data_IF_518963676525
#
_entry.id   IF_518963676525
#
_cell.length_a   1.000
_cell.length_b   1.000
_cell.length_c   1.000
_cell.angle_alpha   90.00
_cell.angle_beta   90.00
_cell.angle_gamma   90.00
#
_symmetry.space_group_name_H-M   'P 1'
#
loop_
_entity.id
_entity.type
_entity.pdbx_description
1 polymer ?
#
# COMPACT_ATOMS: atom_id res chain seq x y z
N UNK A 1 14.81 1.01 3.63
CA UNK A 1 14.22 2.01 3.10
C UNK A 1 14.37 3.66 3.26
N UNK A 2 16.13 3.94 3.49
CA UNK A 2 16.34 4.61 3.49
C UNK A 2 16.21 5.39 4.97
N UNK A 3 16.99 6.89 5.38
CA UNK A 3 16.92 7.01 6.55
C UNK A 3 15.90 8.20 6.96
N UNK A 4 14.95 8.57 5.98
CA UNK A 4 13.92 9.23 5.64
C UNK A 4 12.83 8.26 5.35
N UNK A 5 12.66 7.53 4.89
CA UNK A 5 11.86 6.33 4.51
C UNK A 5 11.70 6.29 2.89
N UNK A 6 12.47 7.07 2.24
CA UNK A 6 12.68 7.90 0.79
C UNK A 6 13.50 6.47 0.61
N UNK A 7 13.05 5.38 -0.02
CA UNK A 7 13.74 4.23 -0.23
C UNK A 7 14.16 4.65 -2.00
N UNK A 8 15.53 4.86 -2.89
CA UNK A 8 16.10 5.28 -4.05
C UNK A 8 16.10 3.48 -4.62
N UNK A 9 15.42 2.40 -3.79
CA UNK A 9 15.65 1.27 -5.17
C UNK A 9 13.89 0.68 -4.78
N UNK A 10 13.61 0.60 -6.19
CA UNK A 10 12.18 0.01 -6.02
C UNK A 10 11.81 -1.37 -5.84
N UNK A 11 12.52 -2.16 -5.64
CA UNK A 11 12.01 -2.98 -4.43
C UNK A 11 11.70 -2.93 -3.23
N UNK A 12 12.60 -1.99 -2.43
CA UNK A 12 12.20 -1.77 -1.25
C UNK A 12 11.41 -0.42 -1.23
N UNK A 13 10.12 -0.36 -0.07
CA UNK A 13 8.87 0.51 -0.43
C UNK A 13 9.31 1.85 0.23
N UNK A 14 9.13 2.89 -0.47
CA UNK A 14 8.93 4.39 0.47
C UNK A 14 8.13 4.02 1.49
N UNK A 15 8.22 4.05 3.02
CA UNK A 15 7.55 4.52 4.35
C UNK A 15 7.33 6.00 4.69
N UNK A 16 8.07 6.90 4.05
CA UNK A 16 7.82 8.01 4.30
C UNK A 16 6.48 8.74 4.39
N UNK A 17 5.55 9.23 5.49
CA UNK A 17 4.52 9.67 5.42
C UNK A 17 3.14 8.78 5.33
N UNK A 18 3.82 7.36 5.45
CA UNK A 18 2.94 6.38 5.92
C UNK A 18 1.87 6.48 7.25
N UNK A 19 0.41 5.74 7.28
CA UNK A 19 0.02 6.29 8.57
C UNK A 19 0.94 5.31 9.45
N UNK A 20 1.03 5.46 10.59
CA UNK A 20 1.72 5.13 12.08
C UNK A 20 0.96 3.71 12.10
N UNK A 21 -0.30 3.45 12.65
CA UNK A 21 -1.30 3.24 12.27
C UNK A 21 -1.13 1.54 11.55
N UNK A 22 -0.16 1.90 10.26
CA UNK A 22 -0.15 0.50 9.46
C UNK A 22 1.01 0.62 9.60
N UNK A 23 1.99 1.31 9.81
CA UNK A 23 3.36 0.80 9.81
C UNK A 23 3.80 -0.33 10.81
N UNK A 24 3.06 0.38 12.05
CA UNK A 24 3.38 -0.88 13.46
C UNK A 24 1.99 -1.97 13.18
N UNK A 25 1.11 -2.40 11.80
CA UNK A 25 0.11 -3.40 12.12
C UNK A 25 1.14 -4.07 11.17
N UNK A 26 2.15 -3.57 9.99
CA UNK A 26 2.88 -4.28 9.40
C UNK A 26 4.44 -4.83 9.80
N UNK A 27 4.68 -3.91 10.95
CA UNK A 27 5.80 -4.62 11.63
C UNK A 27 5.46 -5.77 12.48
N UNK A 28 4.25 -5.28 13.25
CA UNK A 28 3.54 -6.55 14.14
C UNK A 28 2.82 -7.89 12.89
N UNK A 29 2.60 -7.77 12.30
CA UNK A 29 2.23 -8.88 11.13
C UNK A 29 3.39 -9.49 10.60
N UNK A 30 4.57 -8.83 10.26
CA UNK A 30 6.03 -9.68 10.32
C UNK A 30 6.51 -10.50 11.03
N UNK A 31 6.75 -9.56 12.65
CA UNK A 31 7.18 -10.25 14.02
C UNK A 31 6.34 -11.74 14.00
N UNK A 32 4.85 -11.67 13.59
CA UNK A 32 3.96 -12.87 13.93
C UNK A 32 4.06 -13.34 13.06
N UNK A 33 4.64 -13.76 11.60
CA UNK A 33 4.71 -14.45 10.46
C UNK A 33 3.34 -14.44 9.68
N UNK A 34 2.18 -12.96 10.26
CA UNK A 34 0.82 -13.38 9.70
C UNK A 34 1.25 -12.54 8.04
N UNK A 35 2.35 -11.67 8.34
CA UNK A 35 3.40 -11.01 6.61
C UNK A 35 4.30 -11.63 6.64
N UNK A 36 4.54 -12.41 5.80
CA UNK A 36 5.76 -13.05 5.20
C UNK A 36 6.88 -12.28 3.92
N UNK A 37 8.01 -11.86 4.48
CA UNK A 37 9.15 -11.41 3.42
C UNK A 37 11.06 -11.86 3.70
N UNK A 38 11.39 -12.44 3.17
CA UNK A 38 12.73 -12.50 3.81
C UNK A 38 13.56 -11.41 4.14
N UNK A 39 13.50 -10.40 4.24
CA UNK A 39 14.04 -9.26 4.58
C UNK A 39 13.81 -8.66 5.63
N UNK A 40 12.28 -8.62 5.90
CA UNK A 40 11.93 -8.38 6.22
C UNK A 40 11.30 -8.54 7.96
N UNK A 41 10.79 -9.67 7.63
CA UNK A 41 10.91 -10.94 8.81
C UNK A 41 11.59 -10.81 9.41
N UNK A 42 12.91 -11.04 9.49
CA UNK A 42 13.97 -10.96 10.26
C UNK A 42 14.29 -9.53 11.34
N UNK A 43 14.16 -9.05 10.31
CA UNK A 43 14.26 -7.03 10.91
C UNK A 43 13.40 -6.97 11.75
N UNK A 44 11.85 -7.62 11.76
CA UNK A 44 11.00 -7.42 12.73
C UNK A 44 10.85 -7.82 13.53
N UNK A 45 11.56 -9.43 13.94
CA UNK A 45 11.41 -10.06 15.11
C UNK A 45 12.15 -9.31 16.35
N UNK A 46 13.57 -8.89 16.30
CA UNK A 46 14.12 -7.93 17.85
C UNK A 46 13.40 -6.89 18.07
N UNK A 47 12.22 -6.50 17.49
CA UNK A 47 11.64 -5.08 18.05
C UNK A 47 10.86 -5.49 19.11
N UNK A 48 10.88 -4.62 19.93
CA UNK A 48 9.98 -4.43 21.13
C UNK A 48 8.30 -3.57 20.50
N UNK A 49 7.70 -3.91 21.38
CA UNK A 49 6.04 -3.04 20.71
C UNK A 49 6.88 -1.21 20.98
N UNK A 50 7.48 -0.94 22.08
CA UNK A 50 7.95 0.32 21.96
C UNK A 50 9.04 0.69 20.68
N UNK A 51 9.58 0.46 20.19
CA UNK A 51 10.68 0.08 19.05
C UNK A 51 9.49 0.36 17.55
N UNK A 52 8.41 -0.36 17.64
CA UNK A 52 7.31 -0.61 16.58
C UNK A 52 7.02 0.68 16.77
N UNK A 53 6.46 0.95 17.55
CA UNK A 53 6.10 2.38 17.65
C UNK A 53 6.59 4.04 17.47
N UNK A 54 7.52 3.81 17.99
CA UNK A 54 8.61 4.46 17.65
C UNK A 54 8.99 4.82 16.63
N UNK A 55 9.20 3.47 15.49
CA UNK A 55 9.81 3.77 14.18
C UNK A 55 8.26 4.24 13.41
N UNK A 56 7.07 4.21 13.72
CA UNK A 56 5.98 4.31 13.37
C UNK A 56 5.35 5.61 13.14
N UNK A 57 5.89 6.74 14.23
CA UNK A 57 5.38 7.72 14.70
C UNK A 57 6.69 8.23 13.82
N UNK A 58 7.98 8.08 14.14
CA UNK A 58 9.31 8.40 13.30
C UNK A 58 8.56 8.54 11.69
N UNK A 59 8.35 7.70 10.73
CA UNK A 59 8.68 7.73 9.36
C UNK A 59 7.11 8.09 9.22
N UNK A 60 5.64 8.18 9.74
CA UNK A 60 4.44 8.78 9.41
C UNK A 60 4.98 10.29 9.52
N UNK A 61 6.06 11.04 9.96
CA UNK A 61 6.45 12.76 9.88
C UNK A 61 7.41 12.62 8.40
N UNK A 62 7.65 11.86 8.25
CA UNK A 62 8.56 12.02 7.15
C UNK A 62 7.72 12.36 5.97
N UNK A 63 8.39 13.35 5.21
CA UNK A 63 7.50 13.72 3.75
C UNK A 63 8.21 13.10 2.74
N UNK A 64 6.96 12.67 1.67
CA UNK A 64 7.13 11.39 0.41
C UNK A 64 7.54 12.71 -0.57
N UNK A 65 8.72 11.47 -0.96
CA UNK A 65 9.35 12.08 -2.27
C UNK A 65 8.31 11.37 -3.71
N UNK A 66 7.62 12.53 -4.69
CA UNK A 66 7.11 12.25 -5.37
C UNK A 66 8.14 10.75 -6.28
N UNK A 67 7.63 9.78 -6.60
CA UNK A 67 7.97 9.05 -8.08
C UNK A 67 7.39 9.42 -9.20
N UNK A 68 7.85 8.74 -10.06
CA UNK A 68 8.07 8.63 -11.22
C UNK A 68 6.82 7.41 -12.12
N UNK A 69 6.40 7.84 -12.89
CA UNK A 69 5.77 6.35 -13.86
C UNK A 69 5.79 6.74 -15.22
N UNK A 70 5.81 5.84 -15.93
CA UNK A 70 5.50 5.49 -17.32
C UNK A 70 4.45 6.02 -18.22
N UNK A 71 4.67 7.00 -18.70
CA UNK A 71 3.53 8.11 -19.49
C UNK A 71 2.66 7.23 -20.01
N UNK A 72 3.33 5.80 -20.92
CA UNK A 72 1.83 5.33 -21.70
C UNK A 72 1.23 4.53 -20.88
N UNK A 73 0.99 4.11 -19.91
CA UNK A 73 0.48 3.62 -18.65
C UNK A 73 -0.42 4.83 -17.48
N UNK A 74 -0.13 6.41 -17.67
CA UNK A 74 -0.93 6.56 -17.29
C UNK A 74 -2.32 7.07 -16.94
N UNK A 75 -3.09 7.42 -18.35
CA UNK A 75 -4.64 7.32 -18.86
C UNK A 75 -5.17 6.33 -18.16
N UNK A 76 -4.65 5.10 -18.31
CA UNK A 76 -5.33 3.91 -17.73
C UNK A 76 -5.36 3.68 -16.32
N UNK A 77 -4.32 3.80 -15.68
CA UNK A 77 -4.10 4.04 -14.52
C UNK A 77 -4.87 4.89 -13.61
N UNK A 78 -4.58 6.18 -14.28
CA UNK A 78 -6.06 7.17 -13.55
C UNK A 78 -7.33 6.78 -13.74
N UNK A 79 -7.71 6.41 -14.96
CA UNK A 79 -9.44 5.36 -14.87
C UNK A 79 -9.72 4.57 -13.59
N UNK A 80 -8.45 3.28 -13.81
CA UNK A 80 -9.02 2.20 -13.12
C UNK A 80 -8.42 3.27 -11.06
N UNK A 81 -7.80 4.17 -10.66
CA UNK A 81 -8.16 4.83 -9.70
C UNK A 81 -9.05 5.42 -9.54
N UNK A 82 -9.20 6.63 -10.41
CA UNK A 82 -10.14 7.27 -10.15
C UNK A 82 -11.72 6.74 -10.37
N UNK A 83 -12.20 5.93 -11.43
CA UNK A 83 -13.22 5.19 -11.69
C UNK A 83 -13.65 4.02 -11.60
N UNK A 84 -12.50 3.14 -10.98
CA UNK A 84 -12.82 1.74 -11.18
C UNK A 84 -12.78 1.26 -12.45
N UNK A 85 -13.20 -0.02 -12.34
CA UNK A 85 -13.78 -0.95 -13.77
C UNK A 85 -15.08 -0.94 -13.38
N UNK A 86 -16.03 -1.35 -14.90
CA UNK A 86 -17.49 -1.80 -14.82
C UNK A 86 -17.27 -3.05 -14.69
N UNK A 87 -18.10 -3.51 -15.17
CA UNK A 87 -18.68 -5.24 -15.74
C UNK A 87 -17.79 -5.73 -17.09
N UNK A 88 -17.39 -6.69 -16.85
CA UNK A 88 -17.31 -7.92 -15.98
C UNK A 88 -16.77 -8.01 -14.73
N UNK A 89 -15.64 -7.59 -14.22
CA UNK A 89 -15.12 -7.53 -13.92
C UNK A 89 -14.63 -5.98 -12.47
N UNK A 90 -16.45 -6.17 -11.95
CA UNK A 90 -16.30 -4.82 -11.29
C UNK A 90 -15.53 -4.23 -10.35
N UNK A 91 -14.39 -3.24 -10.42
CA UNK A 91 -13.21 -2.79 -9.15
C UNK A 91 -13.94 -1.91 -8.85
N UNK A 92 -13.89 -1.19 -7.46
CA UNK A 92 -14.32 0.08 -6.82
C UNK A 92 -13.41 0.66 -7.70
N UNK A 93 -13.65 2.10 -7.05
CA UNK A 93 -12.08 3.34 -7.47
C UNK A 93 -11.35 3.06 -6.01
N UNK A 94 -9.75 3.29 -6.29
CA UNK A 94 -9.37 2.99 -5.36
C UNK A 94 -9.21 4.56 -4.44
N UNK A 95 -9.48 5.52 -5.07
CA UNK A 95 -9.46 6.85 -3.95
C UNK A 95 -10.28 6.80 -3.25
N UNK A 96 -11.47 5.62 -3.69
CA UNK A 96 -12.79 5.25 -2.53
C UNK A 96 -11.70 5.11 -0.87
N UNK A 97 -10.98 4.49 -0.66
CA UNK A 97 -10.61 4.23 0.17
C UNK A 97 -9.06 4.90 0.56
N UNK A 98 -8.08 4.55 -0.54
CA UNK A 98 -7.07 5.14 -0.14
C UNK A 98 -6.39 6.81 -0.94
N UNK A 99 -7.82 8.10 -0.46
CA UNK A 99 -7.79 9.08 -0.75
C UNK A 99 -7.41 9.33 -2.31
N UNK A 100 -8.01 10.83 -2.44
CA UNK A 100 -7.95 11.14 -4.02
C UNK A 100 -6.33 11.32 -4.19
N UNK A 101 -5.25 11.81 -3.37
CA UNK A 101 -4.14 12.05 -3.98
C UNK A 101 -3.15 9.93 -3.17
N UNK A 102 -3.67 9.25 -3.00
CA UNK A 102 -3.11 8.03 -2.49
C UNK A 102 -2.30 8.33 -0.84
N UNK A 103 -3.13 9.41 0.10
CA UNK A 103 -2.81 9.81 0.85
C UNK A 103 -2.90 8.71 2.77
N UNK A 104 -4.46 7.65 1.78
CA UNK A 104 -4.57 6.85 2.75
C UNK A 104 -5.39 7.88 3.50
N UNK A 105 -6.72 6.69 4.58
CA UNK A 105 -7.61 6.70 5.25
C UNK A 105 -7.58 6.15 6.76
N UNK A 106 -6.93 6.72 7.82
CA UNK A 106 -7.00 6.62 9.02
C UNK A 106 -8.36 6.06 9.96
N UNK A 107 -9.14 6.94 9.00
CA UNK A 107 -10.86 7.03 9.54
C UNK A 107 -11.24 5.55 8.49
N UNK A 108 -11.15 5.29 8.02
CA UNK A 108 -11.71 4.14 6.74
C UNK A 108 -12.57 3.12 7.61
N UNK A 109 -12.01 2.96 8.30
CA UNK A 109 -12.73 1.96 9.60
C UNK A 109 -13.81 2.50 10.62
N UNK A 110 -13.88 3.65 10.96
CA UNK A 110 -15.35 3.74 11.12
C UNK A 110 -15.66 4.45 10.15
N UNK A 111 -15.85 5.21 8.67
CA UNK A 111 -16.66 5.46 7.83
C UNK A 111 -17.16 3.84 7.47
N UNK A 112 -16.90 2.57 7.10
CA UNK A 112 -17.18 1.73 6.48
C UNK A 112 -17.65 0.80 6.97
N UNK A 113 -17.86 0.81 9.15
CA UNK A 113 -17.60 -0.01 10.21
C UNK A 113 -16.96 -1.29 9.53
N UNK A 114 -16.00 -1.21 9.34
CA UNK A 114 -15.28 -3.07 9.39
C UNK A 114 -14.66 -2.67 10.69
N UNK A 115 -13.59 -3.70 10.62
CA UNK A 115 -12.79 -3.93 12.50
C UNK A 115 -11.64 -3.27 12.48
N UNK A 116 -11.71 -2.70 13.33
CA UNK A 116 -10.95 -1.73 13.68
C UNK A 116 -8.96 -2.02 13.36
N UNK A 117 -8.46 -3.06 13.20
CA UNK A 117 -7.48 -3.40 12.19
C UNK A 117 -7.12 -2.93 10.58
N UNK A 118 -8.45 -2.72 10.01
CA UNK A 118 -8.82 -2.35 8.47
C UNK A 118 -8.80 -1.02 8.41
N UNK A 119 -7.22 -1.17 7.70
CA UNK A 119 -6.70 0.37 7.04
C UNK A 119 -6.59 0.64 6.07
N UNK A 120 -6.81 1.71 5.21
CA UNK A 120 -6.53 2.09 4.03
C UNK A 120 -5.29 2.91 4.00
N UNK A 121 -4.09 1.89 3.55
CA UNK A 121 -2.78 2.93 3.70
C UNK A 121 -2.49 3.91 2.49
N UNK A 122 -1.97 5.11 2.93
CA UNK A 122 -0.94 5.93 2.07
C UNK A 122 -0.49 5.17 0.88
N UNK A 123 -0.60 5.12 0.08
CA UNK A 123 -0.30 4.44 -1.38
C UNK A 123 0.37 5.47 -2.37
N UNK A 124 0.41 6.66 -2.54
CA UNK A 124 0.87 7.78 -3.65
C UNK A 124 2.02 7.90 -3.40
N UNK A 125 3.31 7.88 -4.31
CA UNK A 125 4.45 8.36 -4.08
C UNK A 125 5.14 6.79 -4.15
N UNK A 126 4.39 5.81 -3.90
CA UNK A 126 4.96 4.48 -4.10
C UNK A 126 5.70 3.92 -5.18
N UNK A 127 6.54 3.67 -5.26
CA UNK A 127 7.56 2.94 -6.37
C UNK A 127 6.53 2.19 -6.99
N UNK A 128 6.21 2.29 -8.58
CA UNK A 128 5.46 1.48 -9.23
C UNK A 128 5.63 -0.17 -9.12
N UNK A 129 7.25 -0.65 -9.57
CA UNK A 129 7.02 -1.96 -9.23
C UNK A 129 6.90 -2.49 -8.30
N UNK A 130 6.85 -1.81 -7.06
CA UNK A 130 6.33 -2.55 -5.79
C UNK A 130 4.82 -2.35 -5.47
N UNK A 131 4.35 -1.62 -5.67
CA UNK A 131 3.01 -1.52 -5.91
C UNK A 131 2.38 -2.49 -6.74
N UNK A 132 2.39 -3.08 -7.77
CA UNK A 132 2.67 -4.32 -8.88
C UNK A 132 2.67 -4.87 -7.75
N UNK A 133 4.01 -5.70 -7.21
CA UNK A 133 4.57 -6.69 -6.50
C UNK A 133 3.55 -7.04 -5.90
N UNK A 134 2.72 -6.11 -5.07
CA UNK A 134 1.99 -5.92 -3.76
C UNK A 134 0.29 -6.14 -4.21
N UNK A 135 0.48 -5.83 -5.49
CA UNK A 135 -1.15 -6.48 -5.78
C UNK A 135 -1.16 -7.89 -6.68
N UNK A 136 -0.25 -8.19 -7.32
CA UNK A 136 -0.20 -9.14 -7.62
C UNK A 136 0.08 -10.44 -6.84
N UNK A 137 0.47 -10.13 -4.79
CA UNK A 137 0.64 -10.72 -3.58
C UNK A 137 -0.78 -11.05 -3.47
N UNK A 138 -1.19 -9.94 -3.48
CA UNK A 138 -2.29 -10.24 -2.90
C UNK A 138 -3.92 -11.11 -3.61
N UNK A 139 -3.45 -10.63 -5.14
CA UNK A 139 -4.24 -11.81 -6.08
C UNK A 139 -3.76 -12.79 -6.00
N UNK A 140 -2.43 -13.77 -5.92
CA UNK A 140 -1.74 -15.09 -5.74
C UNK A 140 -1.90 -15.19 -4.59
N UNK A 141 -2.32 -14.31 -3.25
CA UNK A 141 -3.10 -15.25 -1.84
C UNK A 141 -1.41 -14.86 -1.07
N UNK A 142 -0.56 -14.67 -1.56
CA UNK A 142 0.70 -15.01 -0.95
C UNK A 142 1.05 -13.86 -0.10
N UNK A 143 0.60 -12.49 0.22
CA UNK A 143 -0.09 -11.57 0.54
C UNK A 143 -1.88 -11.55 1.27
N UNK A 144 -1.62 -11.95 2.45
CA UNK A 144 -3.40 -12.08 3.03
C UNK A 144 -3.16 -11.62 4.41
N UNK A 145 -2.71 -10.63 4.74
CA UNK A 145 -2.10 -9.88 6.10
C UNK A 145 -3.47 -8.88 6.06
N UNK A 146 -4.25 -8.69 4.61
CA UNK A 146 -5.33 -7.88 4.62
C UNK A 146 -6.60 -8.37 5.78
N UNK A 147 -6.94 -7.70 6.44
CA UNK A 147 -8.54 -7.74 7.00
C UNK A 147 -9.97 -7.57 6.38
N UNK A 148 -10.91 -8.28 6.17
CA UNK A 148 -11.88 -8.86 5.62
C UNK A 148 -11.72 -9.00 4.10
N UNK A 149 -10.25 -9.38 3.84
CA UNK A 149 -9.92 -9.81 2.59
C UNK A 149 -10.32 -9.02 1.32
N UNK A 150 -10.24 -7.17 1.66
CA UNK A 150 -10.78 -6.32 1.08
C UNK A 150 -9.75 -6.16 -0.28
N UNK A 151 -8.02 -6.15 0.03
CA UNK A 151 -7.32 -5.62 -1.42
C UNK A 151 -7.05 -7.05 -2.03
N UNK A 152 -7.45 -8.81 -0.97
CA UNK A 152 -7.19 -9.92 -1.70
C UNK A 152 -8.46 -9.96 -3.20
N UNK A 153 -9.80 -9.76 -2.38
CA UNK A 153 -10.82 -9.68 -3.72
C UNK A 153 -10.89 -8.54 -4.70
N UNK A 154 -10.33 -7.11 -4.26
CA UNK A 154 -10.11 -5.78 -5.28
C UNK A 154 -8.53 -6.68 -6.46
N UNK A 155 -7.89 -7.28 -6.01
CA UNK A 155 -6.57 -7.60 -6.63
C UNK A 155 -7.10 -8.57 -7.76
N UNK A 156 -7.58 -10.22 -7.37
CA UNK A 156 -8.38 -11.03 -7.60
C UNK A 156 -9.27 -10.38 -9.23
N UNK A 157 -9.47 -9.28 -9.47
CA UNK A 157 -10.34 -8.67 -10.63
C UNK A 157 -10.04 -7.71 -11.09
N UNK A 158 -8.35 -7.43 -10.99
CA UNK A 158 -7.30 -6.20 -11.96
C UNK A 158 -7.21 -7.61 -12.80
N UNK A 159 -6.66 -7.54 -14.07
CA UNK A 159 -5.79 -8.20 -15.11
C UNK A 159 -4.62 -7.54 -14.79
N UNK A 160 -3.29 -8.63 -15.32
CA UNK A 160 -2.05 -7.86 -15.24
C UNK A 160 -1.59 -5.95 -15.66
N UNK A 161 -2.02 -6.15 -17.01
CA UNK A 161 -2.24 -4.94 -17.53
C UNK A 161 -2.70 -3.74 -16.39
N UNK A 162 -3.34 -3.98 -15.85
CA UNK A 162 -4.83 -3.48 -15.06
C UNK A 162 -3.73 -2.66 -13.97
N UNK A 163 -2.82 -3.78 -13.28
CA UNK A 163 -1.96 -3.84 -12.18
C UNK A 163 -0.55 -2.75 -12.32
N UNK A 164 -0.27 -3.00 -13.81
CA UNK A 164 0.95 -2.40 -14.13
C UNK A 164 0.50 -1.03 -14.34
N UNK A 165 -1.13 -0.65 -14.98
CA UNK A 165 -1.04 0.50 -14.98
C UNK A 165 -1.34 1.53 -14.18
N UNK A 166 -2.49 0.77 -13.26
CA UNK A 166 -2.56 1.78 -11.85
C UNK A 166 -1.49 1.77 -10.98
N UNK A 167 -0.59 1.12 -10.82
CA UNK A 167 0.82 0.99 -10.38
C UNK A 167 1.98 2.57 -10.75
N UNK A 168 1.88 2.54 -11.82
CA UNK A 168 2.33 3.75 -12.21
C UNK A 168 1.97 5.34 -12.51
N UNK A 169 0.13 5.24 -12.44
CA UNK A 169 -0.25 5.97 -11.81
C UNK A 169 -0.49 6.46 -10.69
N UNK A 170 -0.06 5.53 -9.44
CA UNK A 170 0.09 5.81 -7.69
C UNK A 170 1.31 6.19 -7.58
N UNK A 171 2.38 5.84 -8.48
CA UNK A 171 3.58 6.78 -8.19
C UNK A 171 3.90 8.14 -8.22
N UNK A 172 2.83 8.70 -9.49
CA UNK A 172 2.65 9.98 -9.94
C UNK A 172 2.20 10.80 -8.85
N UNK A 173 1.29 9.97 -7.94
CA UNK A 173 0.63 11.03 -6.87
C UNK A 173 1.20 11.40 -5.52
N UNK A 174 0.84 12.44 -5.08
CA UNK A 174 1.59 13.55 -4.00
C UNK A 174 0.74 12.97 -2.79
N UNK A 175 1.39 12.45 -1.57
CA UNK A 175 0.79 12.27 -0.56
C UNK A 175 1.32 12.85 0.64
#
# INVERSE_FOLDING_TARGET
>A
HGPDGNSPADMWPKIAGQLPQYIAKQLHDFKAGRRKNEQMSPMAQPLSDQDILDLAAFFSTQKANKAEGKADKLAAGEQIFKKGKGRPEVVPACLGCHGPTGGGKADWVATMKLPPATLAPAIGSQHAAYTANQLKAYKAGTRNNDEAHVMRDIAKRLTDADIAAVSEYVATLTR
#
